data_IF_369540571709
#
_entry.id   IF_369540571709
#
_cell.length_a   1.000
_cell.length_b   1.000
_cell.length_c   1.000
_cell.angle_alpha   90.00
_cell.angle_beta   90.00
_cell.angle_gamma   90.00
#
_symmetry.space_group_name_H-M   'P 1'
#
loop_
_entity.id
_entity.type
_entity.pdbx_description
1 polymer ?
#
# COMPACT_ATOMS: atom_id res chain seq x y z
N UNK A 1 4.31 18.26 -14.44
CA UNK A 1 3.04 17.98 -14.09
C UNK A 1 3.47 17.12 -12.72
N UNK A 2 3.27 16.73 -11.56
CA UNK A 2 3.49 15.99 -10.24
C UNK A 2 3.22 14.34 -10.87
N UNK A 3 4.30 13.48 -11.00
CA UNK A 3 4.34 12.13 -11.22
C UNK A 3 3.70 11.47 -10.07
N UNK A 4 2.13 10.84 -9.90
CA UNK A 4 1.88 10.09 -8.88
C UNK A 4 1.51 9.09 -9.22
N UNK A 5 2.10 7.81 -8.20
CA UNK A 5 1.37 6.24 -8.90
C UNK A 5 0.90 6.35 -8.06
N UNK A 6 -0.03 5.02 -7.63
CA UNK A 6 -1.14 4.42 -6.88
C UNK A 6 -1.08 3.16 -6.59
N UNK A 7 -0.93 2.15 -5.53
CA UNK A 7 -1.58 1.03 -5.67
C UNK A 7 -2.87 0.75 -5.23
N UNK A 8 -3.50 0.45 -5.80
CA UNK A 8 -5.14 -0.17 -5.27
C UNK A 8 -5.85 -0.93 -6.45
N UNK A 9 -6.92 -1.31 -5.92
CA UNK A 9 -7.88 -2.42 -6.30
C UNK A 9 -8.52 -2.98 -5.78
N UNK A 10 -8.60 -3.80 -4.79
CA UNK A 10 -8.97 -4.36 -4.26
C UNK A 10 -10.36 -3.63 -3.18
N UNK A 11 -9.28 -2.64 -2.12
CA UNK A 11 -9.88 -1.79 -1.19
C UNK A 11 -10.94 -0.14 -1.49
N UNK A 12 -10.14 0.13 -2.84
CA UNK A 12 -10.68 0.84 -3.58
C UNK A 12 -10.60 0.72 -5.09
N UNK A 13 -11.12 0.86 -6.29
CA UNK A 13 -11.41 0.80 -7.41
C UNK A 13 -10.94 2.05 -8.17
N UNK A 14 -10.45 1.76 -9.08
CA UNK A 14 -9.37 2.65 -10.15
C UNK A 14 -10.62 3.80 -10.34
N UNK A 15 -11.94 3.62 -10.32
CA UNK A 15 -12.87 4.47 -11.28
C UNK A 15 -12.92 5.38 -9.92
N UNK A 16 -13.47 4.52 -8.73
CA UNK A 16 -13.52 5.82 -7.48
C UNK A 16 -12.31 6.38 -7.59
N UNK A 17 -11.26 5.84 -7.23
CA UNK A 17 -9.87 6.56 -6.61
C UNK A 17 -9.60 7.56 -8.15
N UNK A 18 -9.74 7.49 -9.59
CA UNK A 18 -9.91 8.53 -10.09
C UNK A 18 -10.58 9.37 -10.65
N UNK A 19 -11.78 9.67 -9.99
CA UNK A 19 -12.51 10.78 -9.66
C UNK A 19 -12.33 11.60 -8.58
N UNK A 20 -11.10 11.05 -7.68
CA UNK A 20 -10.89 11.93 -6.48
C UNK A 20 -9.00 12.51 -6.94
N UNK A 21 -8.59 11.74 -7.92
CA UNK A 21 -7.22 12.21 -7.69
C UNK A 21 -6.91 11.91 -9.16
N UNK A 22 -6.39 12.39 -10.45
CA UNK A 22 -5.70 12.12 -11.33
C UNK A 22 -4.22 11.58 -11.23
N UNK A 23 -3.91 10.62 -11.36
CA UNK A 23 -2.75 9.79 -11.09
C UNK A 23 -2.61 8.46 -11.83
N UNK A 24 -1.56 7.88 -11.73
CA UNK A 24 -0.91 6.72 -12.68
C UNK A 24 -1.67 5.38 -11.64
N UNK A 25 -2.41 5.04 -11.80
CA UNK A 25 -3.77 3.51 -10.92
C UNK A 25 -2.75 2.34 -11.24
N UNK A 26 -1.90 1.78 -10.53
CA UNK A 26 -1.65 0.24 -10.34
C UNK A 26 -2.42 -0.51 -9.76
N UNK A 27 -2.36 -1.70 -9.97
CA UNK A 27 -2.82 -3.05 -9.19
C UNK A 27 -2.08 -2.87 -7.72
N UNK A 28 -3.09 -4.16 -6.48
CA UNK A 28 -2.29 -3.92 -5.92
C UNK A 28 -0.64 -4.24 -5.30
N UNK A 29 0.18 -3.93 -4.50
CA UNK A 29 2.09 -3.63 -4.80
C UNK A 29 2.00 -4.95 -4.45
N UNK A 30 2.72 -5.10 -5.51
CA UNK A 30 3.96 -6.53 -5.06
C UNK A 30 5.35 -6.40 -5.09
N UNK A 31 6.15 -7.36 -4.37
CA UNK A 31 7.34 -7.47 -4.32
C UNK A 31 8.10 -7.19 -6.11
N UNK A 32 8.69 -6.19 -5.71
CA UNK A 32 9.67 -5.13 -7.08
C UNK A 32 8.87 -4.24 -7.36
N UNK A 33 7.87 -4.59 -7.66
CA UNK A 33 6.90 -3.12 -8.08
C UNK A 33 7.51 -1.42 -8.04
N UNK A 34 8.14 -1.62 -6.25
CA UNK A 34 8.40 0.16 -6.33
C UNK A 34 9.89 0.29 -6.91
N UNK A 35 10.69 -0.78 -6.72
CA UNK A 35 11.97 -1.48 -7.22
C UNK A 35 12.11 -0.87 -8.92
N UNK A 36 10.65 -1.56 -9.42
CA UNK A 36 11.22 -1.04 -11.25
C UNK A 36 10.97 0.71 -11.09
N UNK A 37 9.87 0.80 -10.35
CA UNK A 37 9.16 2.08 -10.33
C UNK A 37 10.74 3.39 -10.77
N UNK A 38 11.79 3.31 -9.06
CA UNK A 38 12.62 3.97 -9.31
C UNK A 38 13.60 3.59 -10.20
N UNK A 39 13.54 2.71 -10.35
CA UNK A 39 14.92 2.05 -11.19
C UNK A 39 14.53 3.21 -12.96
N UNK A 40 13.30 3.40 -13.01
CA UNK A 40 12.87 4.13 -14.51
C UNK A 40 12.70 5.30 -14.10
N UNK A 41 13.11 6.34 -13.36
CA UNK A 41 13.47 7.83 -12.64
C UNK A 41 12.71 7.85 -11.57
N UNK A 42 11.89 6.75 -10.75
CA UNK A 42 11.06 7.03 -10.02
C UNK A 42 9.77 8.56 -10.12
N UNK A 43 8.64 8.38 -9.31
CA UNK A 43 7.71 9.61 -9.48
C UNK A 43 7.96 10.01 -8.55
N UNK A 44 7.42 11.21 -8.42
CA UNK A 44 7.83 12.59 -7.21
C UNK A 44 6.95 11.85 -6.01
N UNK A 45 5.86 11.20 -6.28
CA UNK A 45 4.93 10.25 -5.18
C UNK A 45 4.32 9.01 -5.46
N UNK A 46 3.94 8.23 -4.62
CA UNK A 46 3.85 6.91 -4.15
C UNK A 46 2.87 6.36 -3.42
N UNK A 47 1.75 6.16 -3.60
CA UNK A 47 0.66 5.66 -2.78
C UNK A 47 0.51 4.63 -2.59
N UNK A 48 0.47 3.78 -1.30
CA UNK A 48 0.53 2.36 -0.92
C UNK A 48 -1.07 2.18 -0.35
N UNK A 49 -2.03 1.87 -1.10
CA UNK A 49 -3.46 1.28 -0.49
C UNK A 49 -3.42 -0.03 -0.01
N UNK A 50 -3.47 -0.91 -1.49
CA UNK A 50 -3.66 -2.41 -1.74
C UNK A 50 -2.06 -2.76 -1.61
N UNK A 51 -1.71 -4.26 -1.16
CA UNK A 51 -0.82 -4.36 -1.42
C UNK A 51 -0.88 -6.50 -1.37
N UNK A 52 -0.37 -7.24 -2.26
CA UNK A 52 -0.33 -8.68 -2.51
C UNK A 52 -0.13 -9.55 -0.83
N UNK A 53 -0.88 -10.35 -0.29
CA UNK A 53 0.21 -10.81 0.80
C UNK A 53 -0.05 -12.21 0.46
N UNK A 54 1.06 -12.65 -0.43
CA UNK A 54 2.19 -14.02 0.38
C UNK A 54 3.40 -14.07 0.32
N UNK A 55 4.13 -14.69 1.00
CA UNK A 55 5.34 -14.48 1.36
C UNK A 55 6.41 -14.08 0.42
N UNK A 56 6.49 -14.85 -0.43
CA UNK A 56 6.92 -14.27 -1.91
C UNK A 56 6.96 -13.27 -2.46
N UNK A 57 5.33 -12.92 -2.49
CA UNK A 57 4.60 -11.71 -3.28
C UNK A 57 4.71 -10.33 -2.73
N UNK A 58 4.57 -10.21 -1.30
CA UNK A 58 4.39 -9.11 -0.86
C UNK A 58 5.84 -8.17 -1.06
N UNK A 59 5.51 -6.55 -0.97
CA UNK A 59 6.16 -6.23 -1.11
C UNK A 59 7.26 -5.85 0.12
N UNK A 60 8.71 -5.50 -0.28
CA UNK A 60 9.53 -5.54 0.95
C UNK A 60 9.75 -4.04 1.40
N UNK A 61 9.99 -4.18 2.73
CA UNK A 61 10.22 -2.78 3.11
C UNK A 61 11.52 -2.10 2.68
N UNK A 62 12.54 -2.99 2.23
CA UNK A 62 13.80 -2.41 1.70
C UNK A 62 13.54 -1.64 0.36
N UNK A 63 12.41 -1.85 -0.18
CA UNK A 63 11.80 -1.44 -1.84
C UNK A 63 11.11 0.15 -1.42
N UNK A 64 10.92 0.18 -0.43
CA UNK A 64 9.83 1.17 0.29
C UNK A 64 10.92 2.32 0.54
N UNK A 65 12.35 1.53 1.31
CA UNK A 65 12.88 2.63 1.85
C UNK A 65 14.01 2.89 0.94
N UNK A 66 13.89 2.40 -0.36
CA UNK A 66 15.39 2.35 -1.32
C UNK A 66 14.01 3.71 -2.28
N UNK A 67 12.85 3.63 -2.37
CA UNK A 67 12.12 4.74 -2.99
C UNK A 67 12.24 6.13 -2.33
N UNK A 68 12.05 6.27 -0.84
CA UNK A 68 12.42 7.34 0.16
C UNK A 68 13.91 7.64 -0.04
N UNK A 69 14.83 7.14 0.42
CA UNK A 69 15.89 7.77 -0.36
C UNK A 69 16.38 8.07 -1.49
N UNK A 70 15.71 7.83 -2.44
CA UNK A 70 15.80 8.20 -4.22
C UNK A 70 15.00 9.59 -3.84
N UNK A 71 14.66 10.00 -2.94
CA UNK A 71 13.30 11.20 -2.83
C UNK A 71 12.20 11.40 -3.43
N UNK A 72 11.85 10.05 -3.53
CA UNK A 72 9.98 9.64 -3.40
C UNK A 72 9.31 9.85 -2.12
N UNK A 73 8.12 11.05 -2.11
CA UNK A 73 7.50 10.88 -1.34
C UNK A 73 6.45 9.46 -0.73
N UNK A 74 6.39 8.55 -0.14
CA UNK A 74 5.94 7.12 -0.06
C UNK A 74 4.60 7.64 0.99
N UNK A 75 3.07 6.96 -0.06
CA UNK A 75 2.25 7.49 1.33
C UNK A 75 1.67 6.00 1.51
N UNK A 76 1.03 5.68 2.74
CA UNK A 76 0.19 4.72 2.98
C UNK A 76 -0.76 4.62 4.33
N UNK A 77 -2.19 4.26 3.58
CA UNK A 77 -3.14 4.33 4.66
C UNK A 77 -4.39 3.58 4.93
N UNK A 78 -4.18 2.25 4.05
CA UNK A 78 -5.25 0.98 3.93
C UNK A 78 -4.53 -0.49 4.03
N UNK A 79 -4.83 -1.20 4.82
CA UNK A 79 -4.68 -2.89 4.08
C UNK A 79 -2.97 -2.92 4.49
N UNK A 80 -2.39 -3.23 3.31
CA UNK A 80 -1.08 -3.34 3.40
C UNK A 80 0.05 -1.88 3.63
N UNK A 81 -1.24 -0.95 3.24
CA UNK A 81 -0.10 0.49 3.11
C UNK A 81 0.00 0.77 4.31
N UNK A 82 -1.30 0.61 5.52
CA UNK A 82 -1.04 1.12 6.68
C UNK A 82 -0.33 0.28 7.61
N UNK A 83 -0.07 -1.31 7.36
CA UNK A 83 0.97 -1.85 7.85
C UNK A 83 2.32 -1.42 7.30
N UNK A 84 2.95 -1.11 6.36
CA UNK A 84 4.13 -1.04 5.67
C UNK A 84 4.42 0.81 6.18
N UNK A 85 3.42 1.57 6.67
CA UNK A 85 3.56 2.88 7.07
C UNK A 85 3.89 2.95 8.21
N UNK A 86 3.72 1.90 9.35
CA UNK A 86 3.65 1.68 10.61
C UNK A 86 4.85 0.93 10.88
N UNK A 87 5.19 0.87 10.05
CA UNK A 87 6.86 -0.02 10.17
C UNK A 87 7.78 1.05 9.90
N UNK A 88 7.59 1.67 8.68
CA UNK A 88 8.70 2.17 8.16
C UNK A 88 8.58 4.00 8.26
N UNK A 89 6.99 4.86 9.40
CA UNK A 89 7.43 5.87 9.51
C UNK A 89 8.98 6.64 9.84
N UNK A 90 9.25 5.91 11.29
CA UNK A 90 10.69 6.29 11.79
C UNK A 90 11.93 6.17 10.41
N UNK A 91 11.47 5.83 9.04
CA UNK A 91 12.16 5.74 7.95
C UNK A 91 11.44 6.62 6.77
N UNK A 92 10.57 7.58 7.19
CA UNK A 92 10.02 8.27 6.27
C UNK A 92 8.80 8.39 5.25
N UNK A 93 8.63 7.15 5.87
CA UNK A 93 7.07 6.76 5.07
C UNK A 93 5.93 7.55 5.63
N UNK A 94 4.78 8.33 4.73
CA UNK A 94 3.91 8.98 6.09
C UNK A 94 2.41 8.20 5.46
N UNK A 95 2.86 7.69 7.17
CA UNK A 95 1.04 7.46 7.05
C UNK A 95 0.09 7.71 7.68
N UNK A 96 -0.88 7.70 7.14
CA UNK A 96 -2.52 8.03 6.82
C UNK A 96 -3.91 7.25 6.66
N UNK A 97 -4.81 8.03 8.17
CA UNK A 97 -5.79 7.56 8.40
C UNK A 97 -5.72 6.78 10.17
N UNK A 98 -7.10 6.04 10.04
CA UNK A 98 -7.62 5.07 11.51
C UNK A 98 -6.66 4.03 11.06
N UNK A 99 -6.56 3.11 9.86
CA UNK A 99 -5.94 2.09 9.95
C UNK A 99 -4.49 1.85 10.47
N UNK A 100 -4.03 3.12 10.25
CA UNK A 100 -2.45 3.10 10.32
C UNK A 100 -2.05 3.50 12.00
N UNK A 101 -3.07 4.34 12.39
CA UNK A 101 -3.04 4.75 13.78
C UNK A 101 -3.37 3.59 14.76
N UNK A 102 -3.96 2.66 14.28
CA UNK A 102 -4.27 1.75 14.85
C UNK A 102 -2.86 0.63 15.46
N UNK A 103 -2.05 0.36 13.91
CA UNK A 103 -0.85 -0.22 13.85
C UNK A 103 -0.01 0.25 14.73
N UNK A 104 0.13 1.84 14.26
CA UNK A 104 1.13 2.89 14.81
C UNK A 104 1.07 2.27 16.79
N UNK A 105 -0.32 2.51 17.11
CA UNK A 105 -0.35 2.88 18.54
C UNK A 105 -0.40 1.06 19.21
N UNK A 106 -0.39 -0.02 18.28
CA UNK A 106 -0.47 -1.39 18.96
C UNK A 106 -1.80 -1.61 19.33
N UNK A 107 -2.86 -1.12 18.79
CA UNK A 107 -4.50 -1.36 18.37
C UNK A 107 -4.43 -2.76 18.29
N UNK A 108 -3.70 -2.32 16.88
CA UNK A 108 -3.79 -3.63 15.94
C UNK A 108 -2.46 -4.54 15.71
N UNK A 109 -1.69 -5.78 16.45
CA UNK A 109 -0.63 -5.91 16.01
C UNK A 109 -0.05 -7.40 15.10
N UNK A 110 -1.37 -7.91 14.17
CA UNK A 110 -1.17 -8.90 13.61
C UNK A 110 -1.03 -8.59 12.23
N UNK A 111 -0.04 -9.26 11.42
CA UNK A 111 0.02 -9.30 10.21
C UNK A 111 -1.39 -10.06 9.70
N UNK A 112 -1.87 -10.97 10.03
CA UNK A 112 -3.48 -11.58 9.93
C UNK A 112 -4.62 -10.88 9.28
N UNK A 113 -4.37 -9.63 10.01
CA UNK A 113 -5.77 -8.55 10.28
C UNK A 113 -5.85 -8.06 8.54
N UNK A 114 -4.59 -7.96 7.96
CA UNK A 114 -5.30 -7.56 7.00
C UNK A 114 -5.11 -8.58 5.60
N UNK A 115 -4.49 -9.80 6.14
CA UNK A 115 -3.97 -10.38 4.88
C UNK A 115 -6.02 -10.90 4.19
N UNK A 116 -5.90 -10.49 2.57
CA UNK A 116 -7.07 -10.69 1.95
C UNK A 116 -6.91 -11.77 0.84
N UNK A 117 -7.24 -13.05 1.04
CA UNK A 117 -7.77 -13.60 -0.59
C UNK A 117 -8.68 -12.82 -1.59
N UNK A 118 -8.21 -13.03 -2.54
CA UNK A 118 -8.96 -12.31 -3.32
C UNK A 118 -8.55 -12.84 -4.78
N UNK A 119 -9.54 -12.91 -5.87
CA UNK A 119 -9.40 -13.57 -7.10
C UNK A 119 -8.51 -13.45 -8.12
N UNK A 120 -7.13 -13.86 -8.69
CA UNK A 120 -6.13 -13.07 -9.09
C UNK A 120 -6.73 -12.39 -10.80
N UNK A 121 -8.03 -12.81 -11.05
CA UNK A 121 -7.99 -12.25 -12.43
C UNK A 121 -8.94 -10.89 -12.28
N UNK A 122 -9.90 -11.15 -11.54
CA UNK A 122 -11.00 -10.45 -11.31
C UNK A 122 -10.91 -9.10 -9.89
N UNK A 123 -9.78 -9.35 -9.14
CA UNK A 123 -9.58 -8.50 -7.77
C UNK A 123 -10.37 -8.86 -7.02
N UNK A 124 -12.27 -9.51 -7.24
CA UNK A 124 -12.92 -9.12 -6.28
C UNK A 124 -12.27 -10.42 -4.73
N UNK A 125 -12.58 -9.62 -3.71
CA UNK A 125 -12.15 -10.12 -2.13
C UNK A 125 -13.01 -11.44 -2.11
N UNK A 126 -11.81 -12.56 -2.15
CA UNK A 126 -12.70 -14.11 -1.52
C UNK A 126 -12.88 -14.23 0.04
N UNK A 127 -12.15 -13.14 0.50
CA UNK A 127 -12.28 -13.28 2.48
C UNK A 127 -12.16 -11.50 2.36
N UNK A 128 -12.78 -11.82 3.77
CA UNK A 128 -12.64 -10.59 4.43
C UNK A 128 -11.72 -10.45 5.40
N UNK A 129 -11.04 -8.95 5.35
CA UNK A 129 -9.58 -8.90 6.34
C UNK A 129 -10.46 -9.13 7.88
N UNK A 130 -9.25 -9.58 8.73
CA UNK A 130 -9.86 -9.87 10.42
C UNK A 130 -9.93 -8.26 11.08
N UNK A 131 -9.34 -7.17 10.32
CA UNK A 131 -9.43 -6.11 10.39
C UNK A 131 -11.11 -5.22 10.82
N UNK A 132 -11.75 -5.47 9.20
CA UNK A 132 -12.89 -5.91 9.35
C UNK A 132 -14.33 -6.10 9.91
N UNK A 133 -13.41 -7.06 11.09
CA UNK A 133 -14.71 -7.97 12.22
C UNK A 133 -14.80 -7.26 13.24
N UNK A 134 -13.51 -6.22 13.11
CA UNK A 134 -13.74 -5.47 15.15
C UNK A 134 -14.42 -4.31 15.02
N UNK A 135 -15.72 -4.39 15.20
CA UNK A 135 -16.54 -3.68 15.41
C UNK A 135 -16.27 -2.28 17.13
#
# INVERSE_FOLDING_TARGET
MTEIVVFTGNSLSWEEAGSLLDADYRPPVKRNDINILVDKGGPEIIGIIDGIFFDRAAVAHREIIRAIKAGVTVVGGCSMGALRASELDTHGMIGVGRIYEWYRDGVVESDDEVAVTFHPETLEPLSVPLVNIRT
#
